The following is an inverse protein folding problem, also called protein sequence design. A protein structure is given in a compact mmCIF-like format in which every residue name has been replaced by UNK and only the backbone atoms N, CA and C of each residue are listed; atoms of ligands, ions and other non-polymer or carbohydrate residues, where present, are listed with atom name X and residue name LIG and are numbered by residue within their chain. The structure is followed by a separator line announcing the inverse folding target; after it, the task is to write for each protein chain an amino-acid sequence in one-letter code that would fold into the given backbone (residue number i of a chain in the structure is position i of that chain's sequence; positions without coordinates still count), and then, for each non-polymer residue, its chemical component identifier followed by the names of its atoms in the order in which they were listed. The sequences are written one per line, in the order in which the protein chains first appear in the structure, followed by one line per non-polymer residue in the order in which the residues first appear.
data_IF_605699058843
#
_entry.id   IF_605699058843
#
_cell.length_a   1.000
_cell.length_b   1.000
_cell.length_c   1.000
_cell.angle_alpha   90.00
_cell.angle_beta   90.00
_cell.angle_gamma   90.00
#
_symmetry.space_group_name_H-M   'P 1'
#
loop_
_entity.id
_entity.type
_entity.pdbx_description
1 polymer ?
#
# COMPACT_ATOMS: atom_id res chain seq x y z
N UNK A 1 18.67 2.79 30.32
CA UNK A 1 17.44 3.15 31.17
C UNK A 1 18.41 3.82 32.15
N UNK A 2 18.27 5.53 32.21
CA UNK A 2 18.48 6.34 32.95
C UNK A 2 17.78 6.84 34.54
N UNK A 3 16.48 6.38 34.36
CA UNK A 3 15.77 5.59 35.43
C UNK A 3 14.51 4.91 35.20
N UNK A 4 13.45 4.49 36.15
CA UNK A 4 12.26 3.20 36.05
C UNK A 4 11.61 3.84 34.70
N UNK A 5 11.35 5.47 34.58
CA UNK A 5 10.53 6.25 34.31
C UNK A 5 11.19 6.85 32.62
N UNK A 6 12.14 6.83 32.21
CA UNK A 6 12.86 7.24 31.48
C UNK A 6 13.91 6.11 30.33
N UNK A 7 13.75 6.42 28.99
CA UNK A 7 14.18 5.43 28.71
C UNK A 7 14.93 5.80 26.82
N UNK A 8 16.39 5.73 27.06
CA UNK A 8 16.89 6.19 25.84
C UNK A 8 17.47 5.19 25.07
N UNK A 9 17.03 4.94 23.52
CA UNK A 9 17.55 4.60 22.88
C UNK A 9 18.06 4.63 21.10
N UNK A 10 18.93 3.74 21.02
CA UNK A 10 19.56 4.09 19.10
C UNK A 10 19.76 2.89 18.85
N UNK A 11 18.97 3.46 17.17
CA UNK A 11 18.61 1.77 16.63
C UNK A 11 19.00 2.28 14.73
N UNK A 12 20.01 1.14 14.52
CA UNK A 12 20.69 1.47 13.46
C UNK A 12 20.35 -0.03 12.12
N UNK A 13 19.55 0.29 11.37
CA UNK A 13 18.81 -0.63 10.68
C UNK A 13 19.55 -0.90 9.15
N UNK A 14 20.46 -1.74 8.70
CA UNK A 14 21.08 -1.78 7.07
C UNK A 14 20.27 -2.81 6.60
N UNK A 15 19.43 -2.18 5.27
CA UNK A 15 19.20 -3.38 4.22
C UNK A 15 20.18 -3.39 3.47
N UNK A 16 20.05 -5.21 2.66
CA UNK A 16 20.75 -5.09 1.13
C UNK A 16 19.54 -5.87 0.84
N UNK A 17 19.75 -5.67 -0.39
CA UNK A 17 18.08 -6.66 -1.11
C UNK A 17 18.88 -6.64 -2.53
N UNK A 18 19.11 -7.76 -3.21
CA UNK A 18 19.64 -7.99 -4.64
C UNK A 18 18.56 -9.32 -5.13
N UNK A 19 18.10 -8.73 -5.95
CA UNK A 19 16.98 -9.83 -6.82
C UNK A 19 17.06 -9.91 -8.55
N UNK A 20 17.05 -10.63 -9.48
CA UNK A 20 16.91 -10.98 -10.62
C UNK A 20 15.14 -11.29 -10.94
N UNK A 21 14.49 -10.68 -11.91
CA UNK A 21 12.93 -10.70 -12.38
C UNK A 21 13.35 -10.96 -13.84
N UNK A 22 12.68 -12.36 -14.36
CA UNK A 22 12.93 -12.68 -15.70
C UNK A 22 11.11 -12.97 -15.80
N UNK A 23 11.23 -12.75 -16.57
CA UNK A 23 9.65 -12.59 -17.58
C UNK A 23 9.92 -12.77 -18.91
N UNK A 24 8.89 -13.64 -19.22
CA UNK A 24 8.28 -14.53 -20.89
C UNK A 24 6.83 -14.05 -20.70
N UNK A 25 6.56 -13.36 -21.88
CA UNK A 25 5.43 -12.61 -22.30
C UNK A 25 5.31 -12.95 -23.57
N UNK A 26 4.13 -12.99 -24.01
CA UNK A 26 3.58 -13.13 -25.32
C UNK A 26 2.49 -12.20 -24.86
N UNK A 27 2.46 -11.00 -25.89
CA UNK A 27 1.53 -9.48 -26.67
C UNK A 27 0.66 -10.13 -27.62
N UNK A 28 -0.62 -9.67 -27.92
CA UNK A 28 -1.32 -9.40 -28.74
C UNK A 28 -2.11 -8.22 -28.91
N UNK A 29 -2.03 -7.37 -30.26
CA UNK A 29 -2.40 -6.85 -30.48
C UNK A 29 -3.66 -7.34 -31.38
N UNK A 30 -5.44 -6.88 -30.84
CA UNK A 30 -5.83 -7.65 -32.18
C UNK A 30 -7.10 -6.13 -32.38
N UNK A 31 -6.69 -5.62 -33.81
CA UNK A 31 -7.23 -4.53 -33.80
C UNK A 31 -8.47 -4.68 -34.50
N UNK A 32 -9.41 -3.52 -34.37
CA UNK A 32 -11.26 -3.66 -34.54
C UNK A 32 -11.23 -4.49 -36.19
N UNK A 33 -10.04 -3.84 -37.05
CA UNK A 33 -10.11 -4.07 -38.46
C UNK A 33 -8.48 -4.28 -38.90
N UNK A 34 -7.88 -5.91 -39.26
CA UNK A 34 -6.74 -5.57 -39.66
C UNK A 34 -6.12 -7.05 -39.29
N UNK A 35 -4.93 -7.55 -39.22
CA UNK A 35 -4.43 -8.42 -38.84
C UNK A 35 -3.81 -8.29 -37.26
N UNK A 36 -4.27 -9.62 -36.68
CA UNK A 36 -3.24 -9.57 -35.37
C UNK A 36 -1.90 -9.40 -35.37
N UNK A 37 -1.63 -8.49 -34.52
CA UNK A 37 -0.28 -8.87 -34.23
C UNK A 37 0.44 -9.48 -33.00
N UNK A 38 1.39 -10.22 -33.17
CA UNK A 38 1.66 -11.28 -31.60
C UNK A 38 3.48 -10.76 -31.36
N UNK A 39 3.75 -9.92 -30.31
CA UNK A 39 4.58 -10.27 -30.24
C UNK A 39 5.77 -11.28 -29.18
N UNK A 40 6.49 -11.60 -28.91
CA UNK A 40 7.12 -12.15 -27.53
C UNK A 40 7.92 -11.16 -27.43
N UNK A 41 7.93 -10.76 -25.78
CA UNK A 41 8.21 -9.87 -25.04
C UNK A 41 9.10 -10.88 -24.13
N UNK A 42 10.66 -10.91 -23.97
CA UNK A 42 11.67 -11.35 -22.96
C UNK A 42 12.10 -10.47 -22.07
N UNK A 43 12.11 -10.37 -20.68
CA UNK A 43 12.51 -9.04 -19.97
C UNK A 43 13.25 -9.34 -18.21
N UNK A 44 14.73 -9.38 -18.55
CA UNK A 44 15.42 -8.98 -17.54
C UNK A 44 15.68 -8.07 -16.87
N UNK A 45 15.31 -8.04 -15.30
CA UNK A 45 15.89 -6.82 -14.90
C UNK A 45 16.64 -7.55 -13.26
N UNK A 46 17.41 -7.03 -13.58
CA UNK A 46 18.47 -6.99 -11.78
C UNK A 46 18.02 -5.46 -11.21
N UNK A 47 17.50 -5.98 -10.07
CA UNK A 47 17.25 -4.57 -8.93
C UNK A 47 18.34 -5.39 -8.04
N UNK A 48 18.66 -3.90 -7.28
CA UNK A 48 19.63 -3.71 -5.74
C UNK A 48 19.31 -2.82 -5.11
N UNK A 49 19.05 -2.58 -4.36
CA UNK A 49 18.57 -2.21 -3.05
C UNK A 49 19.65 -1.69 -1.71
N UNK A 50 19.91 -0.73 -1.47
CA UNK A 50 20.46 -0.52 -0.48
C UNK A 50 19.65 0.31 1.05
N UNK A 51 19.71 0.29 2.18
CA UNK A 51 19.16 1.38 2.77
C UNK A 51 19.66 1.27 3.97
N UNK A 52 20.26 2.87 4.79
CA UNK A 52 20.95 2.80 6.07
C UNK A 52 20.25 3.48 6.90
N UNK A 53 18.89 3.08 8.06
CA UNK A 53 18.33 3.81 8.96
C UNK A 53 18.60 3.95 10.34
N UNK A 54 19.25 5.26 10.70
CA UNK A 54 19.35 5.72 12.29
C UNK A 54 18.11 6.26 12.89
N UNK A 55 17.54 5.44 14.17
CA UNK A 55 16.95 6.16 14.63
C UNK A 55 17.34 6.22 16.09
N UNK A 56 17.26 7.39 16.77
CA UNK A 56 17.69 8.07 18.36
C UNK A 56 15.88 8.34 18.62
N UNK A 57 15.80 7.78 20.15
CA UNK A 57 14.80 8.12 21.00
C UNK A 57 14.69 8.58 22.31
N UNK A 58 14.33 9.36 22.81
CA UNK A 58 14.17 9.46 24.36
C UNK A 58 12.52 9.46 24.36
N UNK A 59 12.25 8.51 25.40
CA UNK A 59 10.32 8.50 26.32
C UNK A 59 11.19 8.62 27.86
N UNK A 60 10.11 9.12 27.98
CA UNK A 60 9.49 9.85 29.39
C UNK A 60 8.29 9.52 30.04
N UNK A 61 7.49 8.70 30.78
CA UNK A 61 6.84 8.75 31.55
C UNK A 61 6.60 9.37 32.73
N UNK A 62 6.47 10.34 33.41
CA UNK A 62 6.85 11.01 34.49
C UNK A 62 5.56 10.22 35.70
N UNK A 63 5.65 10.19 36.49
CA UNK A 63 4.83 9.72 37.67
C UNK A 63 3.39 10.66 37.68
N UNK A 64 3.28 11.97 37.41
CA UNK A 64 2.94 13.26 37.57
C UNK A 64 1.52 13.42 36.83
N UNK A 65 1.58 11.98 35.78
CA UNK A 65 0.52 12.52 34.55
C UNK A 65 1.66 12.91 33.47
N UNK A 66 2.36 13.09 33.10
CA UNK A 66 3.40 13.85 32.02
C UNK A 66 3.80 12.57 31.42
N UNK A 67 3.76 12.78 29.96
CA UNK A 67 4.69 12.15 28.85
C UNK A 67 5.19 12.48 27.93
N UNK A 68 6.24 12.35 27.53
CA UNK A 68 7.09 12.98 26.77
C UNK A 68 7.59 12.00 25.82
N UNK A 69 7.61 12.19 24.51
CA UNK A 69 8.41 11.48 23.69
C UNK A 69 9.36 12.07 22.00
N UNK A 70 9.98 11.37 21.86
CA UNK A 70 10.85 12.50 21.09
C UNK A 70 11.67 11.53 20.01
N UNK A 71 11.58 11.45 19.19
CA UNK A 71 12.07 10.47 17.83
C UNK A 71 13.04 11.12 16.77
N UNK A 72 14.29 10.70 16.58
CA UNK A 72 14.75 11.51 15.68
C UNK A 72 15.09 10.35 14.70
N UNK A 73 14.84 10.21 13.19
CA UNK A 73 15.38 9.52 12.03
C UNK A 73 16.10 9.82 11.13
N UNK A 74 17.23 9.52 10.50
CA UNK A 74 17.52 9.35 9.07
C UNK A 74 18.08 8.42 8.28
N UNK A 75 17.31 8.11 7.29
CA UNK A 75 17.52 7.08 6.53
C UNK A 75 18.25 7.52 5.06
N UNK A 76 18.93 7.01 4.51
CA UNK A 76 19.40 7.21 3.20
C UNK A 76 19.78 5.67 2.59
N UNK A 77 18.47 5.93 1.02
CA UNK A 77 18.43 4.54 0.31
C UNK A 77 18.91 5.26 -0.98
N UNK A 78 19.63 3.80 -1.89
CA UNK A 78 20.08 3.78 -2.79
C UNK A 78 19.39 2.33 -3.56
N UNK A 79 18.64 2.95 -4.89
CA UNK A 79 18.29 1.94 -5.61
C UNK A 79 18.32 2.17 -7.23
N UNK A 80 19.10 0.66 -7.59
CA UNK A 80 19.69 0.12 -9.15
C UNK A 80 18.91 -0.40 -9.71
N UNK A 81 18.34 -0.04 -10.74
CA UNK A 81 17.30 -1.27 -11.33
C UNK A 81 18.44 -1.15 -13.12
N UNK A 82 18.87 -2.24 -13.35
CA UNK A 82 19.40 -2.64 -14.91
C UNK A 82 18.45 -3.82 -15.78
N UNK A 83 17.61 -3.76 -17.04
CA UNK A 83 16.93 -4.00 -17.55
C UNK A 83 17.32 -4.03 -19.02
N UNK A 84 16.94 -5.59 -19.42
CA UNK A 84 17.31 -6.04 -20.75
C UNK A 84 16.16 -6.02 -21.41
N UNK A 85 15.12 -5.59 -22.29
CA UNK A 85 13.91 -6.20 -22.32
C UNK A 85 14.13 -6.41 -24.67
N UNK A 86 14.23 -7.28 -25.01
CA UNK A 86 14.31 -7.68 -25.47
C UNK A 86 12.79 -8.78 -26.52
N UNK A 87 12.46 -7.94 -27.80
CA UNK A 87 10.94 -8.39 -28.73
C UNK A 87 11.17 -8.94 -29.61
N UNK A 88 10.70 -9.72 -30.30
CA UNK A 88 10.41 -10.47 -31.22
C UNK A 88 8.70 -10.36 -32.14
N UNK A 89 8.60 -9.56 -33.03
CA UNK A 89 7.36 -10.22 -33.82
C UNK A 89 7.12 -10.73 -35.08
N UNK A 90 6.51 -11.89 -34.74
CA UNK A 90 6.48 -13.15 -35.89
C UNK A 90 8.09 -13.47 -36.56
N UNK A 91 8.42 -13.42 -37.50
CA UNK A 91 9.76 -13.81 -38.28
C UNK A 91 10.54 -12.54 -38.40
N UNK A 92 10.12 -11.35 -37.89
CA UNK A 92 11.30 -10.40 -37.69
C UNK A 92 12.81 -10.36 -36.58
N UNK A 93 13.33 -9.06 -36.68
CA UNK A 93 14.86 -9.18 -36.27
C UNK A 93 14.39 -8.56 -35.30
N UNK A 94 15.19 -9.59 -34.12
CA UNK A 94 15.37 -8.91 -32.29
C UNK A 94 15.12 -7.66 -32.49
N UNK A 95 14.70 -6.81 -31.25
CA UNK A 95 14.82 -5.58 -31.05
C UNK A 95 15.20 -5.84 -29.81
N UNK A 96 16.43 -5.02 -29.58
CA UNK A 96 17.02 -4.97 -27.85
C UNK A 96 16.77 -3.25 -27.04
N UNK A 97 16.23 -3.69 -25.75
CA UNK A 97 16.48 -2.16 -25.26
C UNK A 97 16.95 -2.87 -23.90
N UNK A 98 17.86 -1.66 -23.52
CA UNK A 98 18.89 -1.70 -22.35
C UNK A 98 18.73 -0.46 -21.55
N UNK A 99 18.00 -0.61 -20.15
CA UNK A 99 17.96 0.49 -19.69
C UNK A 99 18.72 0.26 -18.16
N UNK A 100 19.18 1.99 -17.47
CA UNK A 100 19.30 1.48 -16.45
C UNK A 100 18.82 3.07 -15.65
N UNK A 101 18.42 2.93 -14.49
CA UNK A 101 17.61 3.28 -13.65
C UNK A 101 18.45 3.66 -12.30
N UNK A 102 19.01 4.50 -11.46
CA UNK A 102 19.89 5.00 -10.19
C UNK A 102 18.19 5.93 -9.44
N UNK A 103 17.99 5.79 -8.25
CA UNK A 103 17.33 6.31 -7.70
C UNK A 103 18.17 6.58 -5.97
N UNK A 104 18.59 7.62 -5.86
CA UNK A 104 19.19 8.15 -4.36
C UNK A 104 18.24 9.10 -3.25
N UNK A 105 18.10 8.76 -2.25
CA UNK A 105 16.95 9.38 -1.02
C UNK A 105 18.09 9.88 0.12
N UNK A 106 17.37 10.82 0.52
CA UNK A 106 17.75 11.37 1.68
C UNK A 106 16.61 11.93 2.41
N UNK A 107 16.21 10.90 4.15
CA UNK A 107 15.09 11.03 4.49
C UNK A 107 15.75 11.78 5.86
N UNK A 108 15.42 12.90 6.56
CA UNK A 108 15.38 13.40 8.06
C UNK A 108 14.05 12.91 8.60
N UNK A 109 13.61 12.62 9.49
CA UNK A 109 12.12 13.09 10.36
C UNK A 109 12.43 13.47 11.83
N UNK A 110 11.62 14.49 12.74
CA UNK A 110 11.82 14.35 13.71
C UNK A 110 10.66 14.33 14.38
N UNK A 111 9.96 13.90 15.48
CA UNK A 111 8.96 13.68 15.86
C UNK A 111 9.07 14.03 17.48
N UNK A 112 8.15 15.01 18.33
CA UNK A 112 8.03 15.57 19.86
C UNK A 112 6.17 15.58 19.83
N UNK A 113 6.40 14.69 20.84
CA UNK A 113 5.01 14.65 21.36
C UNK A 113 4.62 14.93 22.59
N UNK A 114 4.34 15.84 24.02
CA UNK A 114 3.97 16.31 24.92
C UNK A 114 2.51 15.63 25.89
N UNK A 115 2.26 14.84 26.45
CA UNK A 115 1.15 14.46 26.87
C UNK A 115 0.73 14.86 28.32
N UNK A 116 -0.42 15.07 29.01
CA UNK A 116 -0.74 15.04 30.02
C UNK A 116 -2.38 14.81 30.88
N UNK A 117 -2.03 13.32 31.31
CA UNK A 117 -3.04 12.48 31.62
C UNK A 117 -3.55 12.75 33.04
N UNK A 118 -4.99 12.94 33.48
CA UNK A 118 -5.40 13.04 34.33
C UNK A 118 -6.81 12.36 34.83
N UNK A 119 -7.08 11.66 35.88
CA UNK A 119 -7.63 10.76 35.88
C UNK A 119 -9.40 10.99 36.05
N UNK A 120 -9.95 12.89 36.46
CA UNK A 120 -10.83 12.87 36.53
C UNK A 120 -10.82 14.23 34.91
N UNK A 121 -9.93 14.58 34.08
CA UNK A 121 -9.91 15.33 33.09
C UNK A 121 -9.62 14.81 31.68
N UNK A 122 -9.11 13.51 31.36
CA UNK A 122 -8.60 13.01 30.84
C UNK A 122 -7.26 13.01 30.09
N UNK A 123 -7.01 13.33 28.76
CA UNK A 123 -5.87 12.84 28.45
C UNK A 123 -5.70 14.40 27.31
N UNK A 124 -4.62 15.41 27.18
CA UNK A 124 -4.33 16.18 26.42
C UNK A 124 -3.33 16.40 25.91
N UNK A 125 -2.79 15.99 24.91
CA UNK A 125 -1.98 16.01 24.00
C UNK A 125 -1.41 16.86 22.90
N UNK A 126 -0.04 17.39 22.57
CA UNK A 126 0.35 18.34 21.48
C UNK A 126 1.67 17.40 21.16
N UNK A 127 1.67 17.89 19.91
CA UNK A 127 2.97 16.96 19.33
C UNK A 127 3.16 18.34 18.05
N UNK A 128 4.82 18.11 17.31
CA UNK A 128 5.23 18.39 16.76
C UNK A 128 5.84 17.53 15.85
N UNK A 129 5.74 17.60 14.47
CA UNK A 129 6.29 16.50 13.48
C UNK A 129 6.86 17.02 12.53
N UNK A 130 8.13 16.76 12.29
CA UNK A 130 9.49 17.31 10.83
C UNK A 130 9.79 16.26 10.13
N UNK A 131 9.57 16.64 8.84
CA UNK A 131 10.08 15.86 7.73
C UNK A 131 10.77 16.66 6.62
N UNK A 132 11.92 15.77 6.00
CA UNK A 132 13.00 16.70 4.63
C UNK A 132 13.33 15.76 3.98
N UNK A 133 12.74 15.36 3.20
CA UNK A 133 13.04 14.55 1.49
C UNK A 133 13.89 14.99 0.73
N UNK A 134 14.81 14.65 0.32
CA UNK A 134 15.75 15.04 -0.91
C UNK A 134 15.80 13.59 -1.73
N UNK A 135 15.84 13.71 -2.77
CA UNK A 135 16.46 12.71 -3.98
C UNK A 135 16.42 13.03 -5.01
N UNK A 136 17.19 11.81 -5.99
CA UNK A 136 17.17 12.23 -7.38
C UNK A 136 17.17 10.61 -7.57
N UNK A 137 15.90 10.90 -8.97
CA UNK A 137 15.97 9.78 -9.97
C UNK A 137 16.25 9.80 -11.56
N UNK A 138 17.29 8.75 -11.91
CA UNK A 138 17.17 9.00 -12.91
C UNK A 138 17.35 7.74 -13.92
N UNK A 139 16.97 7.88 -14.67
CA UNK A 139 17.15 6.80 -16.36
C UNK A 139 17.67 6.94 -17.49
N UNK A 140 18.51 6.04 -17.94
CA UNK A 140 18.83 6.14 -18.95
C UNK A 140 18.79 5.01 -19.73
N UNK A 141 18.66 5.19 -21.11
CA UNK A 141 18.36 4.02 -22.06
C UNK A 141 19.50 4.39 -22.87
N UNK A 142 19.71 3.13 -23.36
CA UNK A 142 20.41 2.65 -24.71
C UNK A 142 20.06 2.58 -26.04
N UNK A 143 19.99 3.37 -26.53
CA UNK A 143 19.48 3.52 -28.08
C UNK A 143 18.02 4.10 -28.22
N UNK A 144 16.94 3.98 -27.05
CA UNK A 144 15.64 4.17 -27.98
C UNK A 144 15.32 5.23 -27.19
N UNK A 145 15.04 5.73 -25.98
CA UNK A 145 14.41 6.84 -25.13
C UNK A 145 15.00 7.67 -24.78
N UNK A 146 14.44 9.47 -24.15
CA UNK A 146 15.47 10.03 -23.80
C UNK A 146 15.62 9.93 -22.02
N UNK A 147 16.95 10.38 -22.07
CA UNK A 147 16.84 9.81 -20.64
C UNK A 147 16.78 10.68 -19.71
N UNK A 148 16.00 10.51 -18.57
CA UNK A 148 15.40 11.65 -17.80
C UNK A 148 16.10 11.24 -16.38
N UNK A 149 16.36 12.52 -15.54
CA UNK A 149 17.06 13.14 -14.81
C UNK A 149 15.91 14.13 -13.41
N UNK A 150 15.19 13.29 -12.58
CA UNK A 150 14.28 14.39 -11.82
C UNK A 150 14.84 14.54 -10.16
N UNK A 151 15.01 15.70 -9.73
CA UNK A 151 15.38 15.90 -8.70
C UNK A 151 14.31 16.57 -7.95
N UNK A 152 14.34 15.58 -5.96
CA UNK A 152 12.35 15.65 -5.58
C UNK A 152 13.30 16.48 -4.43
N UNK A 153 12.95 17.54 -3.63
CA UNK A 153 12.80 17.90 -2.56
C UNK A 153 11.28 18.63 -2.14
N UNK A 154 11.13 17.92 -0.56
CA UNK A 154 10.43 18.11 0.04
C UNK A 154 10.27 18.16 1.72
N UNK A 155 10.01 19.36 2.16
CA UNK A 155 9.61 19.92 3.86
C UNK A 155 8.40 19.81 4.10
N UNK A 156 7.97 19.06 5.19
CA UNK A 156 7.01 19.06 6.16
C UNK A 156 6.69 19.24 7.21
N UNK A 157 5.86 20.47 8.18
CA UNK A 157 6.00 20.55 9.20
C UNK A 157 4.92 20.56 9.93
N UNK A 158 3.99 19.89 10.65
CA UNK A 158 2.84 19.42 11.28
C UNK A 158 2.89 19.73 12.97
N UNK A 159 1.89 20.56 12.96
CA UNK A 159 1.18 20.40 14.47
C UNK A 159 0.13 19.87 15.00
N UNK A 160 0.00 19.28 15.99
CA UNK A 160 -1.24 18.69 16.59
C UNK A 160 -1.65 18.62 17.74
N UNK A 161 -3.16 18.80 18.02
CA UNK A 161 -3.59 18.78 19.57
C UNK A 161 -4.77 17.76 19.48
N UNK A 162 -4.55 16.78 20.58
CA UNK A 162 -5.63 16.48 20.95
C UNK A 162 -5.96 15.88 22.36
N UNK A 163 -7.40 15.73 22.68
CA UNK A 163 -8.11 15.64 23.93
C UNK A 163 -8.30 14.45 23.96
N UNK A 164 -8.53 13.39 25.13
CA UNK A 164 -9.09 11.91 24.81
C UNK A 164 -10.02 11.63 26.43
N UNK A 165 -10.69 11.63 26.32
CA UNK A 165 -11.82 12.01 27.67
C UNK A 165 -12.54 10.37 27.86
N UNK A 166 -12.54 9.32 28.74
CA UNK A 166 -12.98 8.21 28.72
C UNK A 166 -13.92 8.40 30.40
N UNK A 167 -15.80 7.93 30.42
CA UNK A 167 -16.25 7.82 31.43
C UNK A 167 -17.10 7.02 31.42
N UNK A 168 -16.56 5.98 32.08
CA UNK A 168 -17.35 4.47 32.72
C UNK A 168 -17.35 3.64 31.47
N UNK A 169 -18.53 3.70 30.40
CA UNK A 169 -18.31 2.72 29.36
C UNK A 169 -18.28 3.66 27.57
N UNK A 170 -18.43 5.10 28.06
CA UNK A 170 -18.27 6.06 26.81
C UNK A 170 -17.24 6.75 27.10
N UNK A 171 -16.18 6.45 25.52
CA UNK A 171 -14.79 7.42 25.43
C UNK A 171 -15.19 8.27 24.17
N UNK A 172 -14.53 9.31 24.22
CA UNK A 172 -14.70 10.64 23.41
C UNK A 172 -13.30 10.98 23.05
N UNK A 173 -12.81 10.98 21.56
CA UNK A 173 -11.66 11.37 21.22
C UNK A 173 -11.97 12.80 20.52
N UNK A 174 -11.15 13.64 20.28
CA UNK A 174 -10.90 14.73 19.53
C UNK A 174 -9.60 15.27 19.27
N UNK A 175 -9.55 15.26 17.58
CA UNK A 175 -7.58 15.79 17.65
C UNK A 175 -8.19 16.98 16.06
N UNK A 176 -7.14 17.88 16.21
CA UNK A 176 -6.68 18.81 14.98
C UNK A 176 -5.23 18.97 14.70
N UNK A 177 -5.07 18.28 13.43
CA UNK A 177 -3.70 18.31 12.88
C UNK A 177 -3.46 19.52 11.63
N UNK A 178 -3.03 20.32 12.30
CA UNK A 178 -2.26 21.46 11.13
C UNK A 178 -0.59 21.01 10.28
N UNK A 179 -0.93 20.99 8.66
CA UNK A 179 0.46 20.74 7.99
C UNK A 179 0.33 21.35 7.39
N UNK A 180 1.61 21.75 7.33
CA UNK A 180 2.40 22.49 6.10
C UNK A 180 3.76 21.80 5.26
N UNK A 181 3.34 21.50 4.15
CA UNK A 181 3.89 20.74 3.01
C UNK A 181 4.57 21.69 1.84
N UNK A 182 5.35 21.82 1.74
CA UNK A 182 6.56 22.15 0.42
C UNK A 182 7.30 21.17 -0.42
N UNK A 183 6.68 21.18 -1.22
CA UNK A 183 7.17 20.49 -2.47
C UNK A 183 8.29 21.16 -3.89
N UNK A 184 9.07 20.50 -4.15
CA UNK A 184 10.12 21.24 -5.25
C UNK A 184 10.45 20.32 -5.95
N UNK A 185 10.05 20.08 -6.83
CA UNK A 185 10.17 18.73 -8.01
C UNK A 185 10.89 19.59 -9.35
N UNK A 186 12.20 19.37 -9.85
CA UNK A 186 13.29 19.91 -11.09
C UNK A 186 13.64 18.34 -11.60
N UNK A 187 12.98 18.60 -12.93
CA UNK A 187 13.86 18.02 -13.99
C UNK A 187 14.87 18.51 -14.83
N UNK A 188 15.76 18.02 -15.22
CA UNK A 188 17.35 18.71 -15.27
C UNK A 188 17.81 18.83 -16.78
N UNK A 189 16.63 17.58 -17.51
CA UNK A 189 17.01 18.18 -19.02
C UNK A 189 16.01 18.84 -19.60
N UNK A 190 14.81 19.03 -19.00
CA UNK A 190 13.64 20.00 -20.05
C UNK A 190 13.40 20.95 -18.96
N UNK A 191 14.15 21.38 -18.52
CA UNK A 191 13.98 22.74 -17.13
C UNK A 191 12.20 22.94 -16.81
N UNK A 192 11.89 21.68 -16.87
CA UNK A 192 10.30 21.80 -16.18
C UNK A 192 10.60 21.90 -14.61
N UNK A 193 10.06 22.94 -13.93
CA UNK A 193 9.91 22.20 -12.69
C UNK A 193 8.32 22.73 -12.21
N UNK A 194 8.04 22.44 -11.08
CA UNK A 194 6.81 22.14 -10.65
C UNK A 194 7.04 22.45 -8.98
N UNK A 195 6.24 23.50 -8.34
CA UNK A 195 6.62 24.04 -7.04
C UNK A 195 5.33 23.43 -6.32
N UNK A 196 5.02 22.92 -4.99
CA UNK A 196 3.93 22.80 -4.24
C UNK A 196 4.08 23.21 -2.99
N UNK A 197 2.87 24.26 -2.33
CA UNK A 197 2.59 24.12 -1.57
C UNK A 197 1.16 24.12 -0.64
N UNK A 198 1.28 23.44 0.11
CA UNK A 198 -0.08 22.55 1.06
C UNK A 198 -0.60 23.22 2.32
N UNK A 199 -1.34 23.34 2.79
CA UNK A 199 -2.19 24.02 4.13
C UNK A 199 -3.07 23.26 4.59
N UNK A 200 -3.14 22.18 4.98
CA UNK A 200 -3.81 21.17 5.70
C UNK A 200 -4.51 21.17 6.98
N UNK A 201 -5.79 21.56 6.98
CA UNK A 201 -6.67 21.01 8.23
C UNK A 201 -6.95 19.68 8.99
N UNK A 202 -6.64 18.82 9.22
CA UNK A 202 -6.84 17.85 9.58
C UNK A 202 -7.75 17.39 11.19
N UNK A 203 -8.72 17.10 11.07
CA UNK A 203 -9.76 16.95 12.33
C UNK A 203 -9.79 15.70 12.17
N UNK A 204 -9.92 15.36 13.32
CA UNK A 204 -10.56 13.71 14.01
C UNK A 204 -11.29 13.92 14.99
N UNK A 205 -12.63 13.01 15.39
CA UNK A 205 -13.46 12.93 15.95
C UNK A 205 -13.35 11.46 16.42
N UNK A 206 -13.84 10.48 17.70
CA UNK A 206 -14.09 9.38 17.57
C UNK A 206 -15.15 9.17 19.19
N UNK A 207 -16.17 8.32 19.01
CA UNK A 207 -17.41 8.13 20.07
C UNK A 207 -16.76 6.47 20.19
N UNK A 208 -16.41 6.38 20.93
CA UNK A 208 -16.60 4.34 21.56
C UNK A 208 -17.46 4.52 22.89
N UNK A 209 -18.06 3.42 22.88
CA UNK A 209 -19.15 2.70 23.65
C UNK A 209 -18.94 1.65 24.12
N UNK A 210 -17.99 0.74 25.10
CA UNK A 210 -17.58 -0.40 25.67
C UNK A 210 -17.97 -1.11 26.63
N UNK A 211 -18.97 -2.08 26.64
CA UNK A 211 -19.21 -3.05 27.72
C UNK A 211 -18.72 -4.63 27.53
N UNK A 212 -18.79 -5.46 28.58
CA UNK A 212 -18.03 -6.43 28.38
C UNK A 212 -18.41 -7.34 26.86
N UNK A 213 -19.33 -6.87 26.99
CA UNK A 213 -19.99 -8.09 25.07
C UNK A 213 -20.54 -7.38 24.49
N UNK A 214 -20.39 -5.97 24.22
CA UNK A 214 -20.31 -4.87 23.07
C UNK A 214 -19.22 -3.77 23.00
N UNK A 215 -18.63 -3.58 21.63
CA UNK A 215 -17.82 -2.41 21.72
C UNK A 215 -18.22 -1.91 20.24
N UNK A 216 -18.50 -0.77 20.47
CA UNK A 216 -18.91 0.26 19.05
C UNK A 216 -17.99 1.75 19.23
N UNK A 217 -17.70 1.75 17.89
CA UNK A 217 -16.93 2.86 17.70
C UNK A 217 -17.58 3.76 16.66
N UNK A 218 -17.66 5.11 16.72
CA UNK A 218 -18.01 6.02 15.03
C UNK A 218 -16.50 6.86 15.13
N UNK A 219 -15.79 6.93 14.33
CA UNK A 219 -15.04 7.87 13.95
C UNK A 219 -14.91 8.51 12.66
N UNK A 220 -15.14 10.16 12.72
CA UNK A 220 -14.48 10.69 11.60
C UNK A 220 -12.83 10.88 11.66
N UNK A 221 -12.44 11.63 10.32
CA UNK A 221 -10.98 11.82 10.12
C UNK A 221 -11.04 12.12 9.19
N UNK A 222 -10.13 13.59 8.80
CA UNK A 222 -9.47 13.70 7.50
C UNK A 222 -8.22 13.27 7.58
N UNK A 223 -7.86 13.07 6.41
CA UNK A 223 -6.07 12.64 6.03
C UNK A 223 -5.46 12.48 4.53
N UNK A 224 -4.81 13.08 4.61
CA UNK A 224 -3.77 13.43 2.93
C UNK A 224 -3.21 11.96 2.57
N UNK A 225 -3.55 11.90 1.48
CA UNK A 225 -1.80 11.25 1.10
C UNK A 225 -1.44 11.61 -0.73
N UNK A 226 0.00 11.59 -0.20
CA UNK A 226 0.88 12.08 -0.98
C UNK A 226 1.08 11.36 -2.20
N UNK A 227 1.50 11.59 -3.26
CA UNK A 227 1.86 10.74 -4.51
C UNK A 227 2.95 10.45 -3.91
N UNK A 228 3.66 8.96 -4.78
CA UNK A 228 4.78 8.54 -4.72
C UNK A 228 6.14 9.08 -5.32
N UNK A 229 7.15 9.49 -4.46
CA UNK A 229 7.94 10.40 -5.74
C UNK A 229 8.44 9.58 -6.58
N UNK A 230 8.30 8.09 -6.66
CA UNK A 230 9.15 7.28 -8.03
C UNK A 230 8.00 7.84 -9.31
N UNK A 231 7.22 7.99 -8.93
CA UNK A 231 5.99 8.72 -10.24
C UNK A 231 6.05 10.00 -10.26
N UNK A 232 6.52 10.90 -9.45
CA UNK A 232 6.76 12.53 -9.58
C UNK A 232 7.73 12.82 -10.81
N UNK A 233 7.78 12.41 -11.78
CA UNK A 233 9.03 12.89 -12.61
C UNK A 233 8.22 12.12 -14.54
N UNK A 234 9.40 13.29 -15.38
CA UNK A 234 8.21 13.06 -16.53
C UNK A 234 9.02 11.92 -17.45
N UNK A 235 9.32 10.87 -16.35
CA UNK A 235 10.23 9.47 -16.93
C UNK A 235 9.18 8.66 -18.44
N UNK A 236 9.52 8.36 -19.12
CA UNK A 236 8.93 7.23 -20.16
C UNK A 236 9.33 6.02 -19.60
N UNK A 237 9.25 5.16 -19.00
CA UNK A 237 9.70 3.79 -18.99
C UNK A 237 8.75 3.02 -19.89
N UNK A 238 9.45 1.94 -20.63
CA UNK A 238 9.15 1.15 -21.67
C UNK A 238 8.80 0.00 -21.19
N UNK A 239 8.08 -0.80 -21.31
CA UNK A 239 7.05 -1.93 -20.84
C UNK A 239 7.40 -3.05 -22.08
N UNK A 240 6.90 -2.69 -23.21
CA UNK A 240 6.69 -3.56 -24.49
C UNK A 240 6.62 -2.46 -25.61
N UNK A 241 5.95 -2.91 -26.44
CA UNK A 241 5.99 -2.42 -27.61
C UNK A 241 4.92 -1.05 -27.75
N UNK A 242 3.82 -2.16 -26.85
CA UNK A 242 2.65 -1.29 -27.20
C UNK A 242 2.34 -0.55 -25.89
N UNK A 243 3.27 -0.67 -24.79
CA UNK A 243 3.25 -0.06 -23.18
C UNK A 243 4.05 0.81 -22.75
N UNK A 244 3.62 2.12 -22.38
CA UNK A 244 4.81 3.01 -21.73
C UNK A 244 4.39 3.32 -20.17
N UNK A 245 4.81 3.38 -19.40
CA UNK A 245 4.44 3.75 -18.34
C UNK A 245 5.42 5.20 -17.72
N UNK A 246 4.46 5.99 -18.11
CA UNK A 246 4.79 7.61 -17.74
C UNK A 246 4.90 7.89 -16.53
N UNK A 247 5.44 8.87 -15.72
CA UNK A 247 5.46 9.44 -14.68
C UNK A 247 4.63 10.72 -14.54
N UNK A 248 4.06 11.23 -13.80
CA UNK A 248 3.62 12.74 -14.03
C UNK A 248 3.80 13.87 -12.99
N UNK A 249 4.65 15.05 -13.33
CA UNK A 249 5.36 16.12 -12.51
C UNK A 249 3.75 16.46 -12.09
N UNK A 250 3.00 16.83 -11.97
CA UNK A 250 1.65 17.52 -11.55
C UNK A 250 1.33 17.14 -10.81
N UNK A 251 1.23 15.78 -10.35
CA UNK A 251 0.46 15.05 -9.30
C UNK A 251 0.42 16.06 -7.93
N UNK A 252 -1.14 15.75 -7.31
CA UNK A 252 -1.46 16.50 -6.85
C UNK A 252 -1.85 15.60 -4.83
N UNK A 253 -1.36 16.30 -3.92
CA UNK A 253 -1.99 15.18 -2.89
C UNK A 253 -3.22 15.08 -2.78
N UNK A 254 -3.62 13.68 -2.53
CA UNK A 254 -5.48 13.44 -2.33
C UNK A 254 -5.74 13.90 -1.14
N UNK A 255 -6.91 14.53 -0.78
CA UNK A 255 -7.52 14.85 0.80
C UNK A 255 -8.56 13.70 0.71
N UNK A 256 -8.58 13.19 2.00
CA UNK A 256 -10.15 11.55 2.28
C UNK A 256 -10.51 12.17 3.41
N UNK A 257 -11.90 12.66 3.36
CA UNK A 257 -12.88 12.35 4.48
C UNK A 257 -13.39 10.85 4.68
N UNK A 258 -13.50 10.36 6.21
CA UNK A 258 -13.56 9.07 6.59
C UNK A 258 -13.98 8.88 7.49
N UNK A 259 -15.34 8.26 7.30
CA UNK A 259 -16.32 7.50 8.34
C UNK A 259 -16.03 6.43 8.67
N UNK A 260 -16.22 6.10 10.09
CA UNK A 260 -15.70 4.58 9.71
C UNK A 260 -16.88 4.33 11.17
N UNK A 261 -17.69 3.52 11.35
CA UNK A 261 -18.47 2.80 11.91
C UNK A 261 -18.04 1.05 12.03
N UNK A 262 -17.38 1.27 13.72
CA UNK A 262 -17.24 -0.43 14.18
C UNK A 262 -17.98 -1.01 15.34
N UNK A 263 -17.95 -2.47 15.17
CA UNK A 263 -19.53 -2.93 16.11
C UNK A 263 -18.73 -4.23 16.01
N UNK A 264 -18.41 -4.63 17.93
CA UNK A 264 -18.17 -6.03 18.16
C UNK A 264 -19.12 -6.25 19.14
N UNK A 265 -19.77 -7.51 18.58
CA UNK A 265 -20.65 -7.69 19.23
C UNK A 265 -20.60 -9.54 19.61
N UNK A 266 -19.89 -10.04 20.76
CA UNK A 266 -19.80 -11.42 20.95
C UNK A 266 -19.03 -12.13 20.03
N UNK A 267 -19.45 -12.98 19.08
CA UNK A 267 -19.15 -13.68 18.19
C UNK A 267 -19.09 -12.67 16.55
N UNK A 268 -19.49 -11.68 16.49
CA UNK A 268 -19.60 -10.84 15.33
C UNK A 268 -18.80 -9.73 15.37
N UNK A 269 -18.11 -9.30 14.47
CA UNK A 269 -17.62 -8.08 13.90
C UNK A 269 -18.23 -8.02 12.81
N UNK A 270 -18.87 -6.64 12.62
CA UNK A 270 -19.31 -5.45 12.04
C UNK A 270 -18.43 -4.10 11.30
N UNK A 271 -17.88 -3.80 10.20
CA UNK A 271 -17.51 -2.73 9.92
C UNK A 271 -18.00 -2.36 8.81
N UNK A 272 -18.57 -0.96 8.60
CA UNK A 272 -18.88 0.31 7.68
C UNK A 272 -18.06 1.59 7.85
N UNK A 273 -17.41 1.44 6.35
CA UNK A 273 -16.26 2.31 6.19
C UNK A 273 -16.66 3.29 4.61
N UNK A 274 -17.06 4.79 5.31
CA UNK A 274 -17.32 5.86 3.50
C UNK A 274 -16.16 6.69 3.82
N UNK A 275 -15.69 6.38 2.34
CA UNK A 275 -14.57 7.41 2.35
C UNK A 275 -15.21 8.31 0.96
N UNK A 276 -14.75 9.77 0.99
CA UNK A 276 -15.30 10.52 0.09
C UNK A 276 -13.39 11.27 0.01
N UNK A 277 -12.80 10.51 -1.31
CA UNK A 277 -11.58 11.20 -1.64
C UNK A 277 -11.40 12.24 -2.59
N UNK A 278 -11.29 14.02 -2.18
CA UNK A 278 -10.46 14.47 -3.47
C UNK A 278 -9.39 14.67 -4.07
N UNK A 279 -8.96 14.83 -5.22
CA UNK A 279 -7.59 14.36 -6.35
C UNK A 279 -7.49 12.79 -5.62
N UNK A 280 -8.25 11.73 -5.55
CA UNK A 280 -7.94 10.29 -5.45
C UNK A 280 -6.37 10.40 -6.76
N UNK A 281 -5.40 9.64 -6.57
CA UNK A 281 -4.65 8.92 -7.27
C UNK A 281 -4.83 8.03 -8.23
N UNK A 282 -5.15 7.73 -9.16
CA UNK A 282 -5.77 6.45 -9.64
C UNK A 282 -4.77 6.56 -11.00
N UNK A 283 -4.38 5.38 -11.59
CA UNK A 283 -3.61 4.44 -12.58
C UNK A 283 -4.48 4.90 -13.72
N UNK A 284 -4.08 5.94 -14.67
CA UNK A 284 -5.02 6.04 -16.13
C UNK A 284 -4.05 5.51 -17.28
N UNK A 285 -4.93 5.39 -18.30
CA UNK A 285 -4.62 5.41 -19.80
C UNK A 285 -4.80 5.87 -20.88
N UNK A 286 -4.24 6.20 -22.14
CA UNK A 286 -4.11 7.14 -23.06
C UNK A 286 -3.42 6.41 -24.57
N UNK A 287 -4.00 6.62 -25.68
CA UNK A 287 -3.68 6.15 -26.55
C UNK A 287 -2.17 7.41 -26.97
N UNK A 288 -1.42 6.60 -26.93
CA UNK A 288 -0.19 7.83 -27.81
C UNK A 288 -0.34 8.56 -28.68
N UNK A 289 -0.49 9.69 -28.65
CA UNK A 289 -0.47 11.02 -30.22
C UNK A 289 0.05 10.47 -31.13
N UNK A 290 -0.47 10.36 -32.22
CA UNK A 290 0.26 9.75 -33.41
C UNK A 290 0.25 8.42 -33.97
N UNK A 291 0.18 7.64 -32.64
CA UNK A 291 0.22 6.11 -32.48
C UNK A 291 -0.79 5.46 -31.75
N UNK A 292 -2.26 5.00 -32.10
CA UNK A 292 -3.06 4.31 -31.53
C UNK A 292 -2.77 3.28 -31.01
N UNK A 293 -1.75 2.65 -31.35
CA UNK A 293 -1.40 0.84 -31.13
C UNK A 293 -0.81 0.67 -29.70
N UNK A 294 0.08 2.32 -29.48
CA UNK A 294 1.13 2.30 -28.30
C UNK A 294 -0.24 3.20 -26.95
N UNK A 295 -0.38 2.05 -25.57
CA UNK A 295 -0.86 2.71 -24.68
C UNK A 295 0.33 3.71 -23.59
N UNK A 296 -0.37 4.28 -23.51
CA UNK A 296 0.52 5.31 -22.06
C UNK A 296 -0.04 5.23 -20.88
N UNK A 297 0.16 4.67 -19.85
CA UNK A 297 0.23 4.39 -18.44
C UNK A 297 0.58 5.23 -17.45
N UNK A 298 -0.01 6.04 -16.96
CA UNK A 298 0.34 6.63 -16.06
C UNK A 298 -0.34 7.33 -14.71
N UNK A 299 -0.18 7.90 -13.55
CA UNK A 299 -0.97 8.15 -12.62
C UNK A 299 -1.40 9.68 -12.50
N UNK A 300 -2.34 9.62 -12.34
CA UNK A 300 -3.42 10.89 -12.40
C UNK A 300 -3.91 11.06 -11.37
N UNK A 301 -4.69 13.00 -10.95
CA UNK A 301 -5.29 13.33 -10.40
C UNK A 301 -7.10 13.08 -10.56
N UNK A 302 -8.04 12.49 -9.97
CA UNK A 302 -9.57 12.45 -10.51
C UNK A 302 -9.75 13.92 -9.57
N UNK A 303 -11.47 14.11 -9.91
CA UNK A 303 -11.72 15.20 -9.35
C UNK A 303 -12.55 14.69 -7.62
N UNK A 304 -13.39 13.35 -7.74
CA UNK A 304 -13.51 12.70 -6.24
C UNK A 304 -14.04 11.32 -6.93
N UNK A 305 -13.70 10.75 -5.95
CA UNK A 305 -13.89 9.13 -5.23
C UNK A 305 -14.54 9.10 -4.34
N UNK A 306 -15.69 8.22 -4.39
CA UNK A 306 -16.38 7.99 -2.94
C UNK A 306 -16.40 5.94 -3.20
N UNK A 307 -15.98 5.64 -1.76
CA UNK A 307 -15.87 3.75 -1.69
C UNK A 307 -16.96 4.14 -0.68
N UNK A 308 -17.72 2.72 -0.40
CA UNK A 308 -18.46 2.37 0.34
C UNK A 308 -18.17 1.07 0.99
N UNK A 309 -17.59 0.34 2.09
CA UNK A 309 -17.05 -0.87 2.15
C UNK A 309 -18.20 -1.23 3.59
N UNK A 310 -18.02 -2.43 3.19
CA UNK A 310 -18.85 -3.05 4.65
C UNK A 310 -18.22 -4.32 4.64
N UNK A 311 -17.90 -4.42 5.97
CA UNK A 311 -17.52 -5.99 6.38
C UNK A 311 -18.35 -6.60 7.33
N UNK A 312 -18.40 -7.61 7.53
CA UNK A 312 -19.06 -8.83 8.55
C UNK A 312 -17.83 -9.99 8.70
N UNK A 313 -17.34 -10.11 9.91
CA UNK A 313 -16.86 -11.50 10.50
C UNK A 313 -17.78 -12.09 11.18
N UNK A 314 -18.02 -13.50 11.14
CA UNK A 314 -18.49 -14.30 12.18
C UNK A 314 -17.49 -15.55 12.53
N UNK A 315 -17.01 -15.22 13.70
CA UNK A 315 -16.56 -16.43 14.06
C UNK A 315 -16.88 -16.94 16.20
N UNK A 316 -17.24 -18.56 15.58
CA UNK A 316 -17.82 -18.93 16.59
C UNK A 316 -17.35 -20.35 16.94
N UNK A 317 -16.52 -20.72 18.09
CA UNK A 317 -15.82 -21.52 18.35
C UNK A 317 -16.37 -22.86 18.83
N UNK A 318 -16.46 -23.98 18.27
CA UNK A 318 -16.95 -24.80 18.61
C UNK A 318 -15.98 -26.04 18.90
N UNK A 319 -15.79 -26.13 20.71
CA UNK A 319 -15.06 -27.12 21.27
C UNK A 319 -13.40 -27.56 19.78
N UNK A 320 -13.52 -28.08 18.76
CA UNK A 320 -12.90 -28.58 18.16
C UNK A 320 -12.08 -28.12 16.91
N UNK A 321 -13.14 -27.03 16.57
CA UNK A 321 -13.26 -26.42 15.03
C UNK A 321 -14.16 -24.86 15.46
N UNK A 322 -13.21 -24.00 14.79
CA UNK A 322 -13.12 -22.82 14.83
C UNK A 322 -13.45 -22.08 13.17
N UNK A 323 -14.50 -22.24 12.91
CA UNK A 323 -14.94 -21.20 11.52
C UNK A 323 -14.92 -20.25 12.08
N UNK A 324 -14.09 -19.23 10.88
CA UNK A 324 -14.56 -18.10 10.52
C UNK A 324 -14.83 -17.75 9.41
N UNK A 325 -15.92 -16.87 9.44
CA UNK A 325 -16.68 -16.33 7.95
C UNK A 325 -16.42 -15.08 7.72
N UNK A 326 -15.74 -14.23 7.07
CA UNK A 326 -15.68 -13.09 6.16
C UNK A 326 -16.25 -12.98 4.96
N UNK A 327 -16.78 -11.72 5.03
CA UNK A 327 -17.65 -11.19 3.98
C UNK A 327 -17.78 -9.67 3.79
N UNK A 328 -16.90 -9.32 2.67
CA UNK A 328 -16.30 -8.07 2.21
C UNK A 328 -17.13 -7.21 1.03
N UNK A 329 -17.74 -6.46 1.20
CA UNK A 329 -18.28 -5.60 -0.04
C UNK A 329 -18.18 -4.29 -0.28
N UNK A 330 -17.66 -4.24 -1.53
CA UNK A 330 -17.16 -2.70 -1.91
C UNK A 330 -17.76 -2.61 -2.93
N UNK A 331 -17.89 -1.03 -3.07
CA UNK A 331 -18.49 -0.47 -3.97
C UNK A 331 -18.13 1.11 -3.92
N UNK A 332 -17.35 1.06 -5.06
CA UNK A 332 -16.81 2.85 -5.86
C UNK A 332 -18.04 2.92 -6.63
N UNK A 333 -18.18 4.20 -5.96
CA UNK A 333 -18.90 5.77 -7.10
C UNK A 333 -18.06 6.97 -7.40
N UNK A 334 -18.24 6.75 -8.74
CA UNK A 334 -17.25 7.45 -9.96
C UNK A 334 -18.29 7.81 -10.88
N UNK A 335 -17.90 9.29 -11.23
CA UNK A 335 -18.38 9.69 -12.36
C UNK A 335 -17.13 10.49 -13.45
N UNK A 336 -16.74 9.60 -14.45
CA UNK A 336 -15.64 10.21 -14.96
C UNK A 336 -15.75 10.27 -16.71
N UNK A 337 -15.41 11.36 -17.05
CA UNK A 337 -15.55 12.09 -18.56
C UNK A 337 -14.90 10.80 -19.54
N UNK A 338 -15.64 9.85 -20.19
CA UNK A 338 -15.01 9.45 -21.16
C UNK A 338 -14.20 10.56 -22.58
N UNK A 339 -13.67 10.04 -23.34
CA UNK A 339 -12.81 10.41 -23.70
C UNK A 339 -13.89 11.30 -25.39
N UNK A 340 -15.11 10.13 -25.36
CA UNK A 340 -15.98 10.39 -26.31
C UNK A 340 -17.23 11.03 -25.48
N UNK A 341 -16.92 11.90 -24.59
CA UNK A 341 -17.59 12.69 -23.89
C UNK A 341 -18.82 11.95 -23.01
N UNK A 342 -18.77 10.15 -22.74
CA UNK A 342 -19.86 10.04 -22.06
C UNK A 342 -18.90 9.80 -20.73
N UNK A 343 -19.92 9.78 -19.58
CA UNK A 343 -19.73 9.61 -18.54
C UNK A 343 -19.40 7.72 -17.88
N UNK A 344 -18.34 7.24 -17.61
CA UNK A 344 -18.32 6.57 -16.98
C UNK A 344 -18.53 6.52 -15.77
N UNK A 345 -19.36 5.38 -15.25
CA UNK A 345 -19.61 5.24 -14.03
C UNK A 345 -19.51 3.86 -13.43
N UNK A 346 -19.31 4.02 -11.71
CA UNK A 346 -19.06 2.66 -11.92
C UNK A 346 -20.10 1.57 -11.73
N UNK A 347 -19.40 0.10 -11.96
CA UNK A 347 -20.23 -1.11 -12.01
C UNK A 347 -21.01 -1.77 -10.75
N UNK A 348 -21.00 -2.81 -10.94
CA UNK A 348 -21.64 -3.21 -9.56
C UNK A 348 -20.48 -3.82 -8.80
N UNK A 349 -21.09 -3.78 -7.02
CA UNK A 349 -19.94 -3.91 -5.83
C UNK A 349 -19.17 -4.78 -6.30
N UNK A 350 -17.89 -5.14 -5.83
CA UNK A 350 -17.16 -5.91 -5.59
C UNK A 350 -17.33 -6.68 -4.02
N UNK A 351 -17.48 -8.09 -4.15
CA UNK A 351 -18.13 -9.30 -3.37
C UNK A 351 -16.41 -9.93 -3.00
N UNK A 352 -16.35 -10.30 -1.66
CA UNK A 352 -14.81 -11.11 -1.26
C UNK A 352 -15.32 -11.79 0.40
N UNK A 353 -15.67 -13.28 -0.07
CA UNK A 353 -16.46 -14.07 0.53
C UNK A 353 -14.51 -15.38 1.78
N UNK A 354 -14.38 -15.04 2.73
CA UNK A 354 -13.32 -15.79 2.86
C UNK A 354 -14.14 -16.38 3.85
N UNK A 355 -13.46 -17.76 3.91
CA UNK A 355 -14.41 -19.27 4.84
C UNK A 355 -13.19 -19.67 5.94
N UNK A 356 -12.48 -18.86 6.89
CA UNK A 356 -11.57 -19.93 7.02
C UNK A 356 -11.78 -20.84 8.31
N UNK A 357 -11.62 -22.04 8.31
CA UNK A 357 -11.74 -23.06 9.26
C UNK A 357 -10.54 -23.68 9.61
N UNK A 358 -10.09 -24.20 11.28
CA UNK A 358 -9.46 -24.33 12.19
C UNK A 358 -10.11 -25.62 12.95
N UNK A 359 -9.14 -26.38 12.91
CA UNK A 359 -9.56 -27.69 13.21
C UNK A 359 -8.19 -28.50 14.54
N UNK A 360 -8.62 -28.68 15.21
CA UNK A 360 -8.21 -29.26 16.38
C UNK A 360 -7.99 -30.95 16.08
N UNK A 361 -7.69 -31.25 15.58
CA UNK A 361 -7.59 -32.83 15.78
C UNK A 361 -6.82 -33.54 16.96
N UNK A 362 -7.28 -34.67 17.11
CA UNK A 362 -6.67 -35.57 17.96
C UNK A 362 -5.05 -35.35 17.73
N UNK A 363 -4.25 -35.73 19.61
CA UNK A 363 -2.75 -35.48 19.08
C UNK A 363 -2.31 -34.42 18.87
N UNK A 364 -3.03 -33.58 19.20
CA UNK A 364 -2.24 -31.92 18.61
C UNK A 364 -2.03 -31.52 17.52
N UNK A 365 -2.47 -32.02 16.41
CA UNK A 365 -2.57 -31.79 15.33
C UNK A 365 -3.44 -30.49 14.96
N UNK A 366 -3.44 -29.71 13.87
CA UNK A 366 -3.88 -28.35 13.95
C UNK A 366 -4.30 -28.65 12.27
N UNK A 367 -5.24 -28.91 11.77
CA UNK A 367 -5.89 -28.62 10.07
C UNK A 367 -6.46 -27.22 10.21
N UNK A 368 -5.76 -26.19 9.18
CA UNK A 368 -6.69 -25.46 8.27
C UNK A 368 -6.91 -25.38 7.19
N UNK A 369 -8.16 -24.94 6.96
CA UNK A 369 -8.64 -24.71 5.44
C UNK A 369 -9.38 -23.80 5.40
N UNK A 370 -8.65 -22.59 4.37
CA UNK A 370 -9.21 -21.31 3.81
C UNK A 370 -9.27 -21.70 2.74
N UNK A 371 -10.91 -21.11 2.25
CA UNK A 371 -11.28 -20.78 1.23
C UNK A 371 -11.42 -19.55 0.86
N UNK A 372 -11.80 -18.95 -0.58
CA UNK A 372 -11.34 -17.62 -1.08
C UNK A 372 -12.44 -17.59 -2.09
N UNK A 373 -13.49 -16.46 -2.61
CA UNK A 373 -14.38 -15.97 -3.45
C UNK A 373 -14.52 -14.91 -3.33
N UNK A 374 -13.69 -14.22 -4.46
CA UNK A 374 -14.26 -12.80 -5.02
C UNK A 374 -15.13 -13.17 -6.40
N UNK A 375 -16.76 -12.21 -6.28
CA UNK A 375 -17.08 -12.16 -7.30
C UNK A 375 -16.86 -11.42 -8.16
N UNK A 376 -17.34 -10.95 -9.40
CA UNK A 376 -17.27 -9.63 -10.29
C UNK A 376 -17.74 -8.89 -9.72
N UNK A 377 -16.68 -8.01 -9.98
CA UNK A 377 -17.28 -6.51 -9.81
C UNK A 377 -15.96 -5.56 -9.45
N UNK A 378 -16.39 -4.00 -9.25
CA UNK A 378 -15.39 -3.42 -9.67
C UNK A 378 -14.65 -2.51 -8.85
N UNK A 379 -13.56 -2.65 -8.79
CA UNK A 379 -12.54 -1.69 -7.99
C UNK A 379 -11.77 -0.77 -8.15
N UNK A 380 -12.20 0.95 -8.31
CA UNK A 380 -11.50 1.91 -8.38
C UNK A 380 -12.37 1.62 -10.33
N UNK A 381 -11.27 2.08 -11.18
CA UNK A 381 -12.09 1.80 -12.95
C UNK A 381 -11.71 0.36 -13.13
N UNK A 382 -10.93 -0.30 -12.37
CA UNK A 382 -11.03 -2.03 -12.97
C UNK A 382 -12.24 -2.96 -12.49
N UNK A 383 -12.30 -3.36 -13.52
CA UNK A 383 -13.70 -4.78 -13.24
C UNK A 383 -12.61 -6.06 -13.21
N UNK A 384 -12.89 -6.37 -11.80
CA UNK A 384 -12.21 -7.63 -11.35
C UNK A 384 -13.37 -8.76 -11.98
N UNK A 385 -12.91 -9.78 -12.79
CA UNK A 385 -13.42 -11.11 -12.73
C UNK A 385 -13.23 -11.73 -11.53
N UNK A 386 -14.15 -12.96 -11.18
CA UNK A 386 -14.19 -13.86 -10.21
C UNK A 386 -13.14 -14.64 -9.76
N UNK A 387 -12.92 -14.75 -9.16
CA UNK A 387 -11.87 -15.79 -8.35
C UNK A 387 -12.12 -16.91 -7.60
N UNK A 388 -11.77 -17.97 -7.15
CA UNK A 388 -11.55 -18.66 -6.37
C UNK A 388 -10.32 -19.70 -6.04
N UNK A 389 -10.13 -19.80 -4.48
CA UNK A 389 -9.01 -20.45 -4.07
C UNK A 389 -9.08 -21.36 -2.63
N UNK A 390 -8.54 -22.53 -2.62
CA UNK A 390 -8.34 -23.27 -1.31
C UNK A 390 -7.18 -23.52 -1.16
N UNK A 391 -7.13 -23.40 0.34
CA UNK A 391 -5.74 -23.72 0.95
C UNK A 391 -5.93 -24.66 2.10
N UNK A 392 -5.06 -25.55 1.85
CA UNK A 392 -4.94 -26.61 3.16
C UNK A 392 -3.54 -26.58 3.79
N UNK A 393 -3.59 -26.31 5.14
CA UNK A 393 -2.55 -26.10 6.02
C UNK A 393 -2.37 -27.50 7.60
N UNK A 394 -1.42 -28.38 7.10
CA UNK A 394 -1.81 -29.48 8.64
C UNK A 394 -0.26 -29.17 9.33
N UNK A 395 -0.49 -28.85 10.64
CA UNK A 395 0.29 -28.16 11.54
C UNK A 395 0.50 -29.15 12.75
N UNK A 396 1.59 -29.09 13.46
CA UNK A 396 2.04 -29.87 14.61
C UNK A 396 3.17 -29.56 15.25
N UNK A 397 3.14 -29.09 16.80
CA UNK A 397 4.16 -28.58 17.48
C UNK A 397 4.38 -29.66 18.22
N UNK A 398 6.09 -29.58 18.83
CA UNK A 398 6.86 -30.36 19.60
C UNK A 398 7.45 -29.88 20.40
N UNK A 399 8.36 -30.31 21.32
CA UNK A 399 9.13 -29.89 22.40
C UNK A 399 8.19 -28.59 23.32
N UNK A 400 7.42 -28.69 23.87
CA UNK A 400 6.63 -27.65 24.59
C UNK A 400 6.64 -26.24 23.44
N UNK A 401 5.87 -26.59 22.57
CA UNK A 401 5.67 -25.54 20.86
C UNK A 401 7.15 -24.90 20.19
N UNK A 402 8.39 -25.52 20.78
CA UNK A 402 9.30 -24.64 20.32
C UNK A 402 9.86 -25.09 18.38
N UNK A 403 9.33 -26.70 18.44
CA UNK A 403 9.57 -27.32 17.62
C UNK A 403 7.74 -27.25 16.36
N UNK A 404 7.71 -26.48 15.31
CA UNK A 404 6.64 -26.43 15.20
C UNK A 404 6.68 -27.51 13.34
N UNK A 405 6.20 -28.04 12.95
CA UNK A 405 6.16 -28.34 11.60
C UNK A 405 4.88 -28.53 11.12
N UNK A 406 4.98 -27.62 9.87
CA UNK A 406 3.70 -27.62 9.02
C UNK A 406 3.74 -28.16 7.44
N UNK A 407 2.77 -28.61 6.76
CA UNK A 407 2.47 -29.10 5.86
C UNK A 407 1.46 -28.49 5.04
N UNK A 408 1.42 -27.26 4.33
CA UNK A 408 0.87 -26.32 3.39
C UNK A 408 0.41 -26.76 1.97
N UNK A 409 -0.51 -26.65 1.37
CA UNK A 409 -1.01 -26.73 0.20
C UNK A 409 -2.05 -25.53 -0.18
N UNK A 410 -1.19 -25.14 -1.70
CA UNK A 410 -1.62 -23.72 -2.15
C UNK A 410 -2.32 -23.96 -3.07
N UNK A 411 -3.55 -23.10 -3.18
CA UNK A 411 -4.39 -22.96 -4.49
C UNK A 411 -4.62 -23.92 -4.83
N UNK A 412 -5.22 -25.06 -4.18
CA UNK A 412 -5.37 -26.67 -4.63
C UNK A 412 -6.15 -26.64 -5.81
N UNK A 413 -7.27 -26.21 -6.22
CA UNK A 413 -8.08 -26.09 -7.18
C UNK A 413 -7.45 -25.06 -8.69
N UNK A 414 -6.17 -24.48 -8.27
CA UNK A 414 -5.51 -24.02 -9.47
C UNK A 414 -5.98 -22.54 -10.62
N UNK A 415 -6.57 -22.09 -9.66
CA UNK A 415 -7.93 -21.29 -9.83
C UNK A 415 -7.82 -19.54 -9.68
N UNK A 416 -6.83 -19.54 -8.69
CA UNK A 416 -6.33 -18.09 -8.28
C UNK A 416 -5.79 -17.86 -9.73
N UNK A 417 -6.68 -17.40 -10.90
CA UNK A 417 -6.39 -16.33 -11.56
C UNK A 417 -6.74 -14.63 -11.43
N UNK A 418 -5.98 -13.71 -11.07
CA UNK A 418 -6.57 -12.21 -11.36
C UNK A 418 -6.81 -11.67 -12.79
N UNK A 419 -8.44 -11.77 -13.03
CA UNK A 419 -8.48 -11.28 -14.39
C UNK A 419 -8.94 -10.18 -14.10
N UNK A 420 -8.53 -8.49 -14.63
CA UNK A 420 -9.16 -7.41 -14.67
C UNK A 420 -9.48 -7.33 -16.34
N UNK A 421 -10.55 -5.98 -16.05
CA UNK A 421 -10.73 -5.60 -17.77
C UNK A 421 -10.81 -3.83 -16.70
N UNK A 422 -10.20 -3.04 -17.42
CA UNK A 422 -10.27 -1.82 -17.63
C UNK A 422 -10.83 -1.03 -18.85
N UNK A 423 -11.78 0.16 -18.71
CA UNK A 423 -12.12 0.72 -20.28
C UNK A 423 -11.83 2.24 -19.59
N UNK A 424 -10.84 2.57 -20.29
CA UNK A 424 -10.49 4.04 -20.40
C UNK A 424 -10.33 4.57 -21.69
N UNK A 425 -10.96 5.87 -21.75
CA UNK A 425 -11.05 6.42 -23.24
C UNK A 425 -11.55 5.09 -24.34
N UNK A 426 -10.86 5.40 -25.56
CA UNK A 426 -10.91 4.17 -26.47
C UNK A 426 -10.33 2.56 -26.17
N UNK A 427 -9.79 2.85 -24.64
CA UNK A 427 -9.10 1.82 -24.73
C UNK A 427 -9.94 0.68 -23.85
N UNK A 428 -9.54 -0.69 -24.16
CA UNK A 428 -9.86 -1.57 -23.37
C UNK A 428 -8.78 -2.68 -23.09
N UNK A 429 -8.19 -2.36 -21.41
CA UNK A 429 -6.94 -3.23 -21.35
C UNK A 429 -8.07 -4.46 -20.33
N UNK A 430 -7.67 -5.55 -21.17
CA UNK A 430 -7.93 -7.26 -20.39
C UNK A 430 -6.35 -7.66 -19.54
N UNK A 431 -6.51 -7.83 -18.37
CA UNK A 431 -5.29 -8.27 -18.12
C UNK A 431 -5.44 -9.81 -17.31
N UNK A 432 -4.59 -10.44 -17.52
CA UNK A 432 -4.97 -12.08 -16.92
C UNK A 432 -3.64 -12.88 -16.36
N UNK A 433 -3.38 -12.36 -14.93
CA UNK A 433 -2.27 -12.78 -14.50
C UNK A 433 -2.80 -14.11 -13.81
N UNK A 434 -1.49 -15.21 -14.06
CA UNK A 434 -1.67 -15.76 -14.15
C UNK A 434 -0.24 -16.22 -12.96
N UNK A 435 -0.06 -16.63 -11.62
CA UNK A 435 1.28 -16.75 -11.08
C UNK A 435 1.04 -17.92 -10.68
N UNK A 436 2.31 -18.80 -10.60
CA UNK A 436 2.01 -20.36 -10.01
C UNK A 436 2.26 -20.35 -8.72
N UNK A 437 0.63 -20.28 -7.98
CA UNK A 437 -0.18 -20.20 -6.81
C UNK A 437 0.05 -21.95 -6.73
N UNK A 438 -0.60 -22.63 -7.24
CA UNK A 438 -0.74 -24.35 -6.89
C UNK A 438 0.80 -24.75 -6.29
N UNK A 439 1.02 -25.19 -5.09
CA UNK A 439 2.45 -25.18 -4.77
C UNK A 439 2.27 -25.98 -3.48
N UNK A 440 3.01 -27.02 -3.06
CA UNK A 440 3.03 -27.44 -1.57
C UNK A 440 3.95 -27.37 -1.11
N UNK A 441 4.61 -26.71 0.52
CA UNK A 441 5.37 -26.19 1.16
C UNK A 441 5.47 -27.19 2.29
N UNK A 442 6.72 -27.14 2.91
CA UNK A 442 6.98 -28.14 4.30
C UNK A 442 8.12 -26.73 4.81
N UNK A 443 7.42 -26.98 5.95
CA UNK A 443 7.94 -25.93 6.65
C UNK A 443 8.50 -26.30 7.90
N UNK A 444 9.51 -26.44 8.57
CA UNK A 444 10.04 -26.19 10.11
C UNK A 444 10.58 -25.23 10.60
N UNK A 445 9.71 -25.11 11.89
CA UNK A 445 9.97 -23.57 12.42
C UNK A 445 10.79 -24.28 14.18
N UNK A 446 11.48 -23.68 14.40
CA UNK A 446 12.28 -23.85 15.57
C UNK A 446 12.39 -22.45 16.36
N UNK A 447 11.58 -22.61 17.34
CA UNK A 447 12.05 -21.41 18.49
C UNK A 447 12.71 -21.34 19.65
N UNK A 448 13.42 -20.29 19.44
CA UNK A 448 14.94 -19.93 20.49
C UNK A 448 14.01 -19.29 21.31
N UNK A 449 14.09 -19.09 22.85
CA UNK A 449 13.75 -18.42 23.62
C UNK A 449 14.66 -17.32 23.13
N UNK A 450 13.98 -15.97 23.25
CA UNK A 450 14.57 -14.69 23.37
C UNK A 450 13.56 -13.57 24.07
N UNK A 451 14.10 -13.37 24.52
CA UNK A 451 13.45 -12.11 26.21
C UNK A 451 13.54 -11.21 25.72
N UNK A 452 13.51 -10.48 24.62
CA UNK A 452 13.86 -9.27 23.93
C UNK A 452 13.01 -8.80 23.27
N UNK A 453 11.48 -8.01 23.55
CA UNK A 453 11.12 -7.33 22.46
C UNK A 453 11.46 -6.22 22.45
N UNK A 454 11.97 -5.93 20.89
CA UNK A 454 12.88 -4.57 20.31
C UNK A 454 11.33 -3.89 20.19
N UNK A 455 11.41 -2.38 20.63
CA UNK A 455 10.14 -1.45 20.59
C UNK A 455 10.40 -0.67 19.02
N UNK A 456 9.68 -1.36 18.30
CA UNK A 456 9.39 -0.52 16.39
C UNK A 456 8.85 0.65 16.94
N UNK A 457 9.46 2.25 17.08
CA UNK A 457 8.90 3.32 17.13
C UNK A 457 9.87 4.11 16.20
N UNK A 458 9.41 4.38 14.80
CA UNK A 458 9.66 5.63 13.83
C UNK A 458 9.16 7.05 13.65
N UNK A 459 9.63 7.47 13.54
CA UNK A 459 8.94 9.33 13.04
C UNK A 459 8.80 9.01 11.64
N UNK A 460 9.91 8.15 10.82
CA UNK A 460 9.77 8.32 9.75
C UNK A 460 8.88 6.95 9.00
N UNK A 461 7.86 6.51 9.25
CA UNK A 461 7.43 5.41 9.12
C UNK A 461 6.55 6.04 7.46
N UNK A 462 5.90 6.93 8.03
CA UNK A 462 4.90 7.49 6.73
C UNK A 462 5.89 7.65 5.93
N UNK A 463 6.57 8.59 5.78
CA UNK A 463 7.58 9.10 4.86
C UNK A 463 8.04 7.87 3.78
N UNK A 464 8.98 6.91 4.78
CA UNK A 464 9.65 5.46 4.39
C UNK A 464 8.95 4.71 3.45
N UNK A 465 7.69 5.01 3.44
CA UNK A 465 6.51 4.28 2.99
C UNK A 465 6.50 4.41 1.69
N UNK A 466 6.46 5.99 1.30
CA UNK A 466 6.77 6.70 0.10
C UNK A 466 7.58 6.33 -0.83
N UNK A 467 8.76 5.84 -0.58
CA UNK A 467 10.53 5.34 -0.80
C UNK A 467 10.43 3.97 -1.50
N UNK A 468 9.61 3.45 -1.26
CA UNK A 468 9.50 1.55 -1.06
C UNK A 468 8.45 1.57 -2.59
N UNK A 469 7.66 2.54 -3.16
CA UNK A 469 7.03 2.51 -4.17
C UNK A 469 8.02 1.91 -5.62
N UNK A 470 8.76 0.93 -5.20
CA UNK A 470 9.21 0.34 -6.76
C UNK A 470 9.00 -1.34 -6.75
N UNK A 471 7.76 -1.51 -7.15
CA UNK A 471 7.18 -2.72 -6.87
C UNK A 471 6.39 -2.92 -8.04
#
# INVERSE_FOLDING_TARGET
HFSPESEVGLKYEGKYSEGNTFSNETLSMIPDKGVSTFIKNLSDVSDKSVSNHFNLYYINDWKNGWKMNVFGDYLHKTDCSRGNIREWESDDAETSMDYHRKADWDLFAAKFSLSYETEKAGTFSLGYDFSHTSGTDYIEYIRALNNGRTRNTELKNSLYLSYDYAWNNLSLGAGLRYEHIRSDLRETNDSKSQNQTYHNFLPSVSLSYNTESLQQSLTYSIHTERPPFGVMNDNAVYTDRFTYQKGNLYLKQALTHDLNYMLFYKFLFFNLNYTCTHNPLVTAFYSMPGNSAVTVSYMDNFDKLHNLTGMINLQYPVKWWIPSLTLTCMKTFFNYPGPDGSMLKSGRPLMILNFNNSFTLPSGFLLSADFNYGSRGYYQLYESKSYTFLNLSLKKSFLDDRLQLSLDGYDLFNKNKIRSAARLNDIIMNSIGKEDTRKVGFTVTYRFRTERTMNNRSAAENEMSRLNMSE
#
